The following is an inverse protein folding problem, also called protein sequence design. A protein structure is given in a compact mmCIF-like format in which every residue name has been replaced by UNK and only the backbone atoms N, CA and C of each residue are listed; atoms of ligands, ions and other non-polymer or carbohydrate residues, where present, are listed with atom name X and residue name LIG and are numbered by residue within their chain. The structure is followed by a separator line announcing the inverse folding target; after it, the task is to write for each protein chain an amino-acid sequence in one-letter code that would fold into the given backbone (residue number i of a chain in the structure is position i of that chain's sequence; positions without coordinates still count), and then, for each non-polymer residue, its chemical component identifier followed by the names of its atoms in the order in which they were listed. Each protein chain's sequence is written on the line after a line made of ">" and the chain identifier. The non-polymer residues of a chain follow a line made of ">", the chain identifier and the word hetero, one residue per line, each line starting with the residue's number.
data_IF_261430446836
#
_entry.id   IF_261430446836
#
_cell.length_a   1.000
_cell.length_b   1.000
_cell.length_c   1.000
_cell.angle_alpha   90.00
_cell.angle_beta   90.00
_cell.angle_gamma   90.00
#
_symmetry.space_group_name_H-M   'P 1'
#
loop_
_entity.id
_entity.type
_entity.pdbx_description
1 polymer ?
#
# COMPACT_ATOMS: atom_id res chain seq x y z
N UNK A 1 15.73 9.24 -24.90
CA UNK A 1 16.32 8.68 -23.99
C UNK A 1 15.54 7.60 -24.12
N UNK A 2 16.44 6.41 -24.62
CA UNK A 2 15.61 4.78 -25.33
C UNK A 2 15.03 4.21 -24.05
N UNK A 3 14.02 3.48 -24.52
CA UNK A 3 12.74 2.38 -23.84
C UNK A 3 13.78 1.13 -23.85
N UNK A 4 14.51 0.98 -22.29
CA UNK A 4 15.43 -0.01 -22.52
C UNK A 4 14.39 -1.17 -22.30
N UNK A 5 14.14 -2.11 -23.04
CA UNK A 5 13.62 -3.73 -22.77
C UNK A 5 14.17 -4.06 -21.63
N UNK A 6 12.84 -4.50 -20.61
CA UNK A 6 12.59 -5.32 -19.23
C UNK A 6 13.65 -6.69 -19.73
N UNK A 7 14.39 -6.84 -18.40
CA UNK A 7 15.57 -7.95 -19.21
C UNK A 7 14.73 -9.38 -19.03
N UNK A 8 15.45 -10.34 -19.14
CA UNK A 8 14.73 -11.54 -19.32
C UNK A 8 13.99 -12.29 -17.71
N UNK A 9 14.89 -11.83 -16.93
CA UNK A 9 14.71 -12.34 -15.60
C UNK A 9 13.35 -11.38 -15.00
N UNK A 10 13.36 -10.20 -15.50
CA UNK A 10 12.85 -9.10 -14.81
C UNK A 10 11.13 -9.33 -15.24
N UNK A 11 11.14 -9.95 -16.86
CA UNK A 11 10.00 -10.44 -17.29
C UNK A 11 9.26 -11.63 -16.57
N UNK A 12 10.12 -12.51 -16.28
CA UNK A 12 9.75 -13.64 -15.57
C UNK A 12 9.65 -13.68 -14.25
N UNK A 13 9.95 -12.64 -13.69
CA UNK A 13 9.40 -12.34 -12.79
C UNK A 13 8.16 -11.90 -12.16
N UNK A 14 7.94 -10.58 -12.87
CA UNK A 14 6.26 -9.49 -13.01
C UNK A 14 5.40 -10.89 -13.47
N UNK A 15 5.78 -11.78 -14.35
CA UNK A 15 4.60 -13.11 -14.63
C UNK A 15 4.19 -14.09 -13.79
N UNK A 16 5.68 -14.27 -13.05
CA UNK A 16 5.38 -15.45 -12.19
C UNK A 16 4.54 -14.82 -11.02
N UNK A 17 4.72 -13.62 -10.40
CA UNK A 17 4.03 -12.98 -9.51
C UNK A 17 2.13 -12.34 -10.28
N UNK A 18 2.52 -11.80 -11.24
CA UNK A 18 1.18 -12.38 -12.04
C UNK A 18 0.45 -13.48 -11.91
N UNK A 19 0.71 -14.31 -12.21
CA UNK A 19 0.53 -15.96 -11.71
C UNK A 19 -0.47 -16.53 -10.53
N UNK A 20 0.62 -16.33 -9.35
CA UNK A 20 0.35 -16.16 -7.83
C UNK A 20 -0.62 -14.95 -7.78
N UNK A 21 -0.82 -14.00 -8.27
CA UNK A 21 -1.97 -13.30 -7.73
C UNK A 21 -2.93 -13.56 -8.62
N UNK A 22 -3.27 -14.37 -9.61
CA UNK A 22 -4.72 -14.75 -10.42
C UNK A 22 -4.75 -16.06 -9.59
N UNK A 23 -3.68 -17.07 -9.30
CA UNK A 23 -3.99 -18.43 -8.42
C UNK A 23 -4.76 -17.99 -7.50
N UNK A 24 -4.05 -16.87 -6.53
CA UNK A 24 -4.36 -16.56 -5.15
C UNK A 24 -5.86 -15.58 -5.44
N UNK A 25 -6.24 -15.54 -5.88
CA UNK A 25 -7.78 -14.70 -6.72
C UNK A 25 -8.53 -15.62 -7.03
N UNK A 26 -8.16 -16.60 -7.79
CA UNK A 26 -9.57 -18.00 -7.72
C UNK A 26 -9.66 -18.44 -6.46
N UNK A 27 -8.79 -18.81 -5.67
CA UNK A 27 -8.79 -19.62 -4.77
C UNK A 27 -9.56 -18.96 -3.34
N UNK A 28 -9.28 -17.83 -3.57
CA UNK A 28 -10.41 -16.73 -2.36
C UNK A 28 -11.55 -16.41 -2.73
N UNK A 29 -11.93 -16.23 -4.05
CA UNK A 29 -13.35 -16.36 -4.18
C UNK A 29 -14.20 -17.47 -4.40
N UNK A 30 -13.57 -18.76 -4.46
CA UNK A 30 -14.14 -19.60 -4.48
C UNK A 30 -14.33 -20.30 -2.78
N UNK A 31 -13.79 -19.66 -1.39
CA UNK A 31 -14.02 -19.61 -0.24
C UNK A 31 -14.41 -18.31 0.85
N UNK A 32 -14.70 -17.25 -0.18
CA UNK A 32 -15.30 -16.07 0.31
C UNK A 32 -16.69 -16.27 0.84
N UNK A 33 -16.99 -15.97 1.79
CA UNK A 33 -17.74 -15.41 2.94
C UNK A 33 -18.38 -14.06 2.57
N UNK A 34 -19.37 -13.50 3.53
CA UNK A 34 -19.87 -12.26 3.32
C UNK A 34 -18.47 -11.47 3.54
N UNK A 35 -18.77 -10.01 2.69
CA UNK A 35 -17.76 -8.95 3.04
C UNK A 35 -18.47 -8.07 3.78
N UNK A 36 -18.10 -6.99 4.29
CA UNK A 36 -17.80 -5.70 4.25
C UNK A 36 -19.55 -5.00 3.81
N UNK A 37 -19.64 -4.73 5.28
CA UNK A 37 -21.08 -3.99 4.25
C UNK A 37 -20.47 -2.00 3.34
N UNK A 38 -21.41 -2.24 2.38
CA UNK A 38 -21.70 -1.62 0.72
C UNK A 38 -21.16 -0.01 1.87
N UNK A 39 -21.48 0.77 2.48
CA UNK A 39 -21.17 1.83 2.94
C UNK A 39 -19.47 1.97 3.53
N UNK A 40 -18.95 0.93 4.86
CA UNK A 40 -17.57 0.81 4.66
C UNK A 40 -16.98 0.19 3.60
N UNK A 41 -17.36 -0.59 2.65
CA UNK A 41 -16.67 -0.59 1.69
C UNK A 41 -16.27 0.75 0.42
N UNK A 42 -17.36 1.43 0.50
CA UNK A 42 -17.05 2.58 -0.29
C UNK A 42 -16.39 3.83 0.39
N UNK A 43 -16.38 3.87 1.63
CA UNK A 43 -15.49 5.10 2.43
C UNK A 43 -14.49 4.63 2.50
N UNK A 44 -14.00 3.06 2.90
CA UNK A 44 -12.66 2.79 2.57
C UNK A 44 -11.66 2.70 0.97
N UNK A 45 -12.57 2.61 0.22
CA UNK A 45 -11.76 2.45 -0.89
C UNK A 45 -11.66 3.80 -1.14
N UNK A 46 -12.99 4.85 -1.34
CA UNK A 46 -13.03 6.28 -1.70
C UNK A 46 -11.53 6.76 -0.96
N UNK A 47 -11.44 6.57 -0.13
CA UNK A 47 -10.36 7.19 0.53
C UNK A 47 -9.16 6.56 0.32
N UNK A 48 -9.19 5.32 0.21
CA UNK A 48 -7.60 4.70 -0.54
C UNK A 48 -7.29 4.61 -2.02
N UNK A 49 -8.30 5.34 -2.60
CA UNK A 49 -7.85 5.91 -3.79
C UNK A 49 -7.31 7.32 -3.78
N UNK A 50 -8.40 7.92 -3.00
CA UNK A 50 -7.20 9.41 -2.85
C UNK A 50 -6.37 9.34 -2.72
N UNK A 51 -6.08 8.58 -1.05
CA UNK A 51 -4.38 8.70 -0.50
C UNK A 51 -3.18 8.06 -1.93
N UNK A 52 -3.87 7.31 -2.44
CA UNK A 52 -2.68 6.38 -3.36
C UNK A 52 -2.75 6.90 -4.10
N UNK A 53 -3.82 8.00 -4.89
CA UNK A 53 -3.28 8.65 -6.02
C UNK A 53 -2.13 9.98 -5.60
N UNK A 54 -2.47 10.14 -4.32
CA UNK A 54 -1.55 11.09 -3.64
C UNK A 54 -0.82 11.22 -2.87
N UNK A 55 0.22 10.28 -2.71
CA UNK A 55 1.41 10.16 -2.15
C UNK A 55 2.16 11.33 -1.44
N UNK A 56 2.27 11.05 0.01
CA UNK A 56 3.11 12.07 0.32
C UNK A 56 4.58 11.89 0.01
N UNK A 57 4.78 13.22 -0.63
CA UNK A 57 6.95 13.52 -0.78
C UNK A 57 7.47 13.69 0.49
N UNK A 58 8.18 12.90 0.62
CA UNK A 58 9.62 12.87 1.73
C UNK A 58 10.67 13.60 1.32
N UNK A 59 11.47 14.62 2.23
CA UNK A 59 12.41 15.26 2.10
C UNK A 59 13.57 14.69 1.14
N UNK A 60 13.00 13.08 0.92
CA UNK A 60 14.65 12.89 -0.08
C UNK A 60 13.79 12.03 -1.42
N UNK A 61 12.99 12.94 -2.10
CA UNK A 61 12.08 12.01 -3.01
C UNK A 61 11.33 10.52 -2.97
N UNK A 62 11.34 10.37 -1.56
CA UNK A 62 10.60 8.94 -1.28
C UNK A 62 9.09 9.76 -0.68
N UNK A 63 7.86 8.39 -1.71
CA UNK A 63 6.78 8.87 -1.65
C UNK A 63 6.45 7.55 -0.60
N UNK A 64 5.50 8.70 0.66
CA UNK A 64 4.93 7.87 1.95
C UNK A 64 3.45 7.17 1.58
N UNK A 65 3.03 6.23 1.65
CA UNK A 65 1.62 5.19 1.23
C UNK A 65 0.97 5.85 2.30
N UNK A 66 0.51 6.27 2.24
CA UNK A 66 -0.43 6.97 3.36
C UNK A 66 -2.21 6.29 2.76
N UNK A 67 -2.07 5.10 1.98
CA UNK A 67 -3.06 4.00 1.66
C UNK A 67 -3.08 2.84 2.84
N UNK A 68 -1.58 2.42 3.60
CA UNK A 68 -1.03 1.88 3.77
C UNK A 68 -2.78 1.04 5.12
N UNK A 69 -3.06 2.25 5.93
CA UNK A 69 -4.06 1.83 7.07
C UNK A 69 -5.78 1.21 6.01
N UNK A 70 -6.13 1.90 5.08
CA UNK A 70 -7.24 1.67 4.51
C UNK A 70 -6.76 -0.02 3.33
N UNK A 71 -5.73 0.06 3.48
CA UNK A 71 -5.09 -1.63 2.79
C UNK A 71 -5.34 -2.98 3.64
N UNK A 72 -4.99 -2.32 5.28
CA UNK A 72 -4.66 -3.28 6.16
C UNK A 72 -6.42 -3.33 6.67
N UNK A 73 -7.24 -2.77 7.11
CA UNK A 73 -8.62 -2.51 7.37
C UNK A 73 -9.50 -3.24 6.55
N UNK A 74 -9.03 -2.81 5.31
CA UNK A 74 -9.88 -3.79 4.26
C UNK A 74 -9.37 -5.36 4.10
N UNK A 75 -8.45 -5.22 4.07
CA UNK A 75 -7.78 -6.84 4.32
C UNK A 75 -8.62 -7.91 5.50
N UNK A 76 -8.65 -7.05 6.69
CA UNK A 76 -9.47 -7.57 7.95
C UNK A 76 -11.23 -7.41 7.68
N UNK A 77 -11.70 -7.06 6.41
CA UNK A 77 -13.14 -7.01 6.43
C UNK A 77 -13.45 -6.95 5.24
N UNK A 78 -12.90 -7.12 3.83
CA UNK A 78 -13.55 -7.07 2.49
C UNK A 78 -13.61 -8.55 2.44
N UNK A 79 -14.14 -8.67 1.77
CA UNK A 79 -14.49 -10.15 0.98
C UNK A 79 -13.50 -10.50 -0.50
N UNK A 80 -13.12 -11.79 -0.62
CA UNK A 80 -12.29 -11.85 -1.70
C UNK A 80 -12.53 -10.35 -3.51
N UNK A 81 -13.49 -10.43 -3.38
CA UNK A 81 -14.24 -10.02 -4.60
C UNK A 81 -14.23 -8.21 -4.24
N UNK A 82 -14.19 -8.12 -2.57
CA UNK A 82 -14.12 -6.81 -2.74
C UNK A 82 -12.34 -6.00 -2.24
N UNK A 83 -11.80 -7.27 -2.12
CA UNK A 83 -10.87 -6.78 -1.37
C UNK A 83 -9.75 -6.41 -3.01
N UNK A 84 -10.10 -7.81 -4.19
CA UNK A 84 -9.91 -7.39 -5.75
C UNK A 84 -9.83 -6.11 -6.10
N UNK A 85 -11.25 -5.90 -5.69
CA UNK A 85 -11.96 -4.33 -6.56
C UNK A 85 -11.34 -3.43 -5.96
N UNK A 86 -11.00 -3.65 -4.41
CA UNK A 86 -10.45 -2.11 -3.67
C UNK A 86 -8.93 -2.20 -4.57
N UNK A 87 -8.26 -3.23 -4.87
CA UNK A 87 -6.69 -3.00 -4.70
C UNK A 87 -7.44 -2.72 -6.36
N UNK A 88 -7.69 -3.25 -7.40
CA UNK A 88 -7.79 -2.49 -8.96
C UNK A 88 -7.97 -1.18 -8.63
N UNK A 89 -9.20 -0.63 -7.69
CA UNK A 89 -9.67 0.99 -7.69
C UNK A 89 -8.32 1.92 -7.37
N UNK A 90 -7.74 1.77 -6.34
CA UNK A 90 -6.33 2.51 -6.08
C UNK A 90 -5.69 2.19 -7.11
N UNK A 91 -4.75 1.57 -8.12
CA UNK A 91 -4.18 1.53 -8.86
C UNK A 91 -4.88 2.17 -10.04
N UNK A 92 -6.37 2.17 -10.12
CA UNK A 92 -6.78 2.84 -11.46
C UNK A 92 -6.87 4.14 -11.06
N UNK A 93 -6.99 4.57 -9.86
CA UNK A 93 -6.48 6.33 -9.58
C UNK A 93 -5.57 6.64 -9.46
N UNK A 94 -4.39 6.01 -8.73
CA UNK A 94 -3.09 6.05 -9.35
C UNK A 94 -2.43 6.14 -10.70
N UNK A 95 -3.14 5.38 -11.82
CA UNK A 95 -3.11 5.46 -12.85
C UNK A 95 -3.32 6.78 -13.67
N UNK A 96 -4.66 7.01 -13.63
CA UNK A 96 -5.61 8.47 -13.84
C UNK A 96 -4.27 9.37 -13.17
N UNK A 97 -3.80 9.31 -12.21
CA UNK A 97 -2.81 10.66 -12.03
C UNK A 97 -1.90 10.28 -12.20
N UNK A 98 -0.34 9.56 -12.04
CA UNK A 98 0.77 9.41 -12.07
C UNK A 98 1.15 8.65 -13.48
N UNK A 99 -0.05 8.45 -14.07
CA UNK A 99 0.53 8.33 -15.80
C UNK A 99 1.77 6.84 -15.72
N UNK A 100 1.67 6.22 -14.85
CA UNK A 100 3.53 5.30 -14.63
C UNK A 100 2.97 4.05 -15.78
N UNK A 101 4.34 4.09 -16.42
CA UNK A 101 4.19 2.52 -17.19
C UNK A 101 3.77 1.35 -16.91
N UNK A 102 2.93 1.28 -18.05
CA UNK A 102 1.73 -0.03 -17.46
C UNK A 102 3.00 -1.00 -17.06
N UNK A 103 4.06 -1.60 -17.43
CA UNK A 103 4.42 -3.03 -16.78
C UNK A 103 4.87 -2.68 -15.22
N UNK A 104 5.25 -1.31 -14.63
CA UNK A 104 4.89 -1.06 -13.46
C UNK A 104 3.72 -0.73 -12.42
N UNK A 105 2.52 -0.43 -13.38
CA UNK A 105 1.87 -0.58 -12.20
C UNK A 105 1.17 -1.81 -12.19
N UNK A 106 1.13 -2.53 -13.48
CA UNK A 106 0.37 -4.22 -13.47
C UNK A 106 1.84 -5.04 -12.66
N UNK A 107 3.27 -4.49 -12.10
CA UNK A 107 3.27 -5.58 -11.05
C UNK A 107 3.11 -5.00 -9.80
N UNK A 108 3.36 -3.50 -9.96
CA UNK A 108 2.35 -2.91 -8.39
C UNK A 108 1.35 -3.40 -8.30
N UNK A 109 0.08 -3.49 -8.49
CA UNK A 109 -0.93 -4.15 -8.76
C UNK A 109 -1.08 -5.16 -8.43
N UNK A 110 -0.19 -6.29 -8.92
CA UNK A 110 -0.48 -7.63 -8.62
C UNK A 110 0.34 -8.03 -7.27
N UNK A 111 1.26 -7.26 -7.11
CA UNK A 111 2.35 -6.88 -5.71
C UNK A 111 1.00 -6.55 -4.04
N UNK A 112 0.79 -5.62 -5.09
CA UNK A 112 -0.26 -4.85 -3.65
C UNK A 112 -1.08 -6.07 -3.02
N UNK A 113 -1.75 -6.47 -4.12
CA UNK A 113 -3.21 -7.85 -3.98
C UNK A 113 -2.39 -9.04 -3.36
N UNK A 114 -1.29 -9.70 -3.92
CA UNK A 114 -0.92 -10.92 -3.08
C UNK A 114 -0.25 -10.25 -1.50
N UNK A 115 0.13 -9.39 -1.81
CA UNK A 115 0.78 -8.47 -0.15
C UNK A 115 -0.92 -8.37 0.95
N UNK A 116 -1.95 -8.06 0.44
CA UNK A 116 -3.36 -8.00 1.06
C UNK A 116 -3.82 -9.25 1.44
N UNK A 117 -3.49 -9.72 0.92
CA UNK A 117 -4.39 -11.08 0.70
C UNK A 117 -3.54 -12.06 1.13
N UNK A 118 -2.30 -12.21 1.43
CA UNK A 118 -1.36 -12.65 2.99
C UNK A 118 -1.55 -12.21 4.04
N UNK A 119 -1.48 -10.45 3.96
CA UNK A 119 -2.14 -10.24 5.18
C UNK A 119 -3.73 -10.55 5.78
N UNK A 120 -4.29 -10.94 4.99
CA UNK A 120 -5.93 -10.76 5.51
C UNK A 120 -6.19 -12.40 5.95
N UNK A 121 -5.30 -13.21 5.43
CA UNK A 121 -4.72 -14.54 5.82
C UNK A 121 -4.34 -14.53 7.19
N UNK A 122 -3.31 -13.99 7.36
CA UNK A 122 -2.39 -13.50 8.47
C UNK A 122 -3.30 -12.73 9.76
N UNK A 123 -4.43 -12.00 9.58
CA UNK A 123 -5.43 -10.96 9.98
C UNK A 123 -5.97 -12.06 10.84
N UNK A 124 -6.85 -12.96 9.96
CA UNK A 124 -8.07 -14.12 10.08
C UNK A 124 -7.25 -15.27 10.91
N UNK A 125 -5.92 -15.62 10.62
CA UNK A 125 -5.27 -16.61 11.68
C UNK A 125 -4.85 -15.53 13.33
N UNK A 126 -4.58 -14.62 13.24
CA UNK A 126 -4.20 -14.24 14.52
C UNK A 126 -5.70 -14.07 15.34
N UNK A 127 -6.22 -13.48 14.52
CA UNK A 127 -7.79 -13.29 15.18
C UNK A 127 -8.34 -14.51 16.17
N UNK A 128 -8.28 -15.66 15.51
CA UNK A 128 -8.47 -17.03 15.83
C UNK A 128 -7.63 -17.69 17.30
N UNK A 129 -6.68 -16.85 17.40
CA UNK A 129 -5.64 -17.46 18.66
C UNK A 129 -5.60 -16.36 19.64
N UNK A 130 -6.00 -14.90 19.47
CA UNK A 130 -5.43 -13.86 20.55
C UNK A 130 -6.83 -13.74 21.37
N UNK A 131 -6.88 -12.88 22.25
CA UNK A 131 -8.26 -12.56 23.04
C UNK A 131 -9.27 -11.63 22.30
N UNK A 132 -10.14 -11.68 22.62
CA UNK A 132 -11.25 -10.83 22.01
C UNK A 132 -11.74 -10.10 22.02
N UNK A 133 -12.32 -8.98 21.30
CA UNK A 133 -12.45 -7.75 21.34
C UNK A 133 -11.32 -6.72 20.87
N UNK A 134 -11.56 -5.15 21.20
CA UNK A 134 -10.14 -4.29 20.81
C UNK A 134 -8.54 -4.69 21.12
N UNK A 135 -8.31 -5.31 21.90
CA UNK A 135 -6.88 -5.97 22.31
C UNK A 135 -6.56 -6.54 20.46
N UNK A 136 -6.79 -8.24 20.60
CA UNK A 136 -6.71 -9.15 19.89
C UNK A 136 -7.05 -8.69 18.16
N UNK A 137 -8.45 -7.61 17.87
CA UNK A 137 -8.12 -6.71 16.64
C UNK A 137 -7.21 -6.10 16.39
N UNK A 138 -6.54 -5.06 17.59
CA UNK A 138 -5.18 -4.58 17.01
C UNK A 138 -4.00 -5.37 16.75
N UNK A 139 -3.85 -6.35 17.81
CA UNK A 139 -2.86 -6.83 17.31
C UNK A 139 -2.97 -7.93 16.24
N UNK A 140 -3.78 -8.51 15.65
CA UNK A 140 -4.27 -9.01 14.55
C UNK A 140 -3.90 -8.22 13.29
N UNK A 141 -4.29 -6.89 13.52
CA UNK A 141 -4.31 -5.86 12.61
C UNK A 141 -2.55 -5.71 12.24
N UNK A 142 -1.88 -5.41 13.24
CA UNK A 142 -0.56 -4.94 13.22
C UNK A 142 -0.01 -6.38 12.66
N UNK A 143 0.36 -7.56 12.80
CA UNK A 143 0.38 -8.58 12.17
C UNK A 143 0.21 -8.70 10.71
N UNK A 144 -0.89 -8.03 10.36
CA UNK A 144 -1.15 -8.19 9.14
C UNK A 144 -0.30 -6.98 8.52
N UNK A 145 -0.52 -5.71 9.05
CA UNK A 145 0.51 -4.50 8.42
C UNK A 145 2.13 -5.01 8.47
N UNK A 146 2.74 -5.60 9.09
CA UNK A 146 3.96 -6.50 9.28
C UNK A 146 3.79 -7.49 8.07
N UNK A 147 3.13 -8.02 7.80
CA UNK A 147 3.05 -9.21 6.69
C UNK A 147 2.56 -8.31 4.95
N UNK A 148 1.64 -7.29 4.81
CA UNK A 148 1.64 -6.56 3.92
C UNK A 148 3.38 -5.46 3.65
N UNK A 149 3.93 -5.05 4.80
CA UNK A 149 4.88 -4.44 4.42
C UNK A 149 5.90 -4.85 4.15
N UNK A 150 6.25 -6.61 4.86
CA UNK A 150 7.70 -7.10 4.43
C UNK A 150 7.62 -7.95 2.94
N UNK A 151 6.34 -8.34 2.63
CA UNK A 151 5.70 -8.66 1.27
C UNK A 151 6.35 -7.88 0.30
N UNK A 152 5.46 -6.78 0.63
CA UNK A 152 5.40 -5.56 -0.53
C UNK A 152 6.52 -4.93 -1.06
N UNK A 153 7.81 -5.28 -0.24
CA UNK A 153 9.07 -4.80 0.17
C UNK A 153 9.93 -5.42 -0.64
N UNK A 154 9.64 -6.71 -0.20
CA UNK A 154 10.39 -8.22 -0.51
C UNK A 154 9.92 -8.06 -2.46
N UNK A 155 9.08 -8.60 -2.57
CA UNK A 155 8.51 -8.19 -3.94
C UNK A 155 9.35 -7.25 -4.95
N UNK A 156 9.14 -5.94 -4.48
CA UNK A 156 9.61 -4.48 -4.71
C UNK A 156 11.26 -4.88 -4.91
N UNK A 157 11.94 -4.96 -4.12
CA UNK A 157 13.21 -5.33 -3.99
C UNK A 157 13.89 -6.16 -5.16
N UNK A 158 13.31 -7.30 -4.90
CA UNK A 158 13.58 -8.57 -6.15
C UNK A 158 12.98 -7.62 -7.60
N UNK A 159 11.98 -7.02 -8.14
CA UNK A 159 11.81 -6.37 -8.80
C UNK A 159 13.07 -5.50 -9.20
N UNK A 160 13.14 -4.71 -8.91
CA UNK A 160 14.49 -3.90 -8.48
C UNK A 160 15.50 -4.50 -8.81
N UNK A 161 16.01 -5.20 -8.37
CA UNK A 161 17.28 -6.37 -8.21
C UNK A 161 17.32 -6.86 -9.81
N UNK A 162 16.09 -7.27 -10.40
CA UNK A 162 16.33 -8.11 -11.43
C UNK A 162 16.03 -7.54 -13.22
N UNK A 163 14.95 -6.22 -12.25
CA UNK A 163 15.13 -5.06 -13.82
C UNK A 163 16.49 -4.00 -13.85
N UNK A 164 17.15 -3.74 -12.37
CA UNK A 164 18.02 -2.82 -12.56
C UNK A 164 19.26 -2.67 -12.22
N UNK A 165 19.45 -4.36 -11.65
CA UNK A 165 20.76 -4.75 -11.02
C UNK A 165 21.21 -3.93 -9.73
N UNK A 166 19.83 -3.24 -8.91
CA UNK A 166 20.13 -2.69 -7.38
C UNK A 166 19.60 -3.81 -6.94
N UNK A 167 21.03 -3.90 -5.81
CA UNK A 167 20.49 -5.14 -4.78
C UNK A 167 19.76 -4.56 -3.08
N UNK A 168 18.90 -5.34 -2.96
CA UNK A 168 18.01 -4.83 -1.72
C UNK A 168 18.67 -4.17 -0.61
N UNK A 169 20.14 -4.30 -0.62
CA UNK A 169 20.94 -2.92 -0.09
C UNK A 169 21.35 -2.02 -0.37
N UNK A 170 21.53 -1.94 -1.82
CA UNK A 170 21.24 -0.65 -2.41
C UNK A 170 20.45 0.37 -3.03
N UNK A 171 18.97 -0.66 -2.88
CA UNK A 171 17.50 0.10 -2.84
C UNK A 171 17.41 0.94 -2.04
N UNK A 172 18.16 1.23 -0.75
CA UNK A 172 17.70 1.71 0.47
C UNK A 172 15.74 0.82 0.99
N UNK A 173 15.54 0.30 0.20
CA UNK A 173 13.99 -0.25 0.58
C UNK A 173 14.29 -0.57 1.84
N UNK A 174 15.19 -1.99 2.75
CA UNK A 174 15.29 -2.35 3.88
C UNK A 174 15.88 -1.46 4.85
N UNK A 175 16.00 -0.26 4.38
CA UNK A 175 16.43 0.75 6.00
C UNK A 175 15.42 1.13 7.00
N UNK A 176 15.76 0.93 8.00
CA UNK A 176 15.41 0.69 9.22
C UNK A 176 14.25 2.14 8.75
N UNK A 177 14.57 3.17 9.52
CA UNK A 177 14.22 4.90 8.85
C UNK A 177 12.85 4.32 7.86
N UNK A 178 12.93 3.90 6.75
CA UNK A 178 11.82 3.25 5.74
C UNK A 178 10.61 2.78 5.82
N UNK A 179 11.15 1.32 6.79
CA UNK A 179 10.41 0.59 7.40
C UNK A 179 9.50 1.12 8.78
N UNK A 180 10.17 1.96 9.38
CA UNK A 180 9.75 2.63 10.58
C UNK A 180 8.42 3.42 9.97
N UNK A 181 8.91 4.34 9.29
CA UNK A 181 7.87 5.23 8.47
C UNK A 181 6.60 4.26 7.94
N UNK A 182 6.75 3.20 7.36
CA UNK A 182 5.59 2.64 6.77
C UNK A 182 4.82 1.76 7.86
N UNK A 183 5.30 1.68 8.93
CA UNK A 183 4.99 1.03 10.25
C UNK A 183 4.28 1.64 11.12
N UNK A 184 4.20 3.00 10.92
CA UNK A 184 3.74 4.28 11.99
C UNK A 184 2.63 4.05 10.76
N UNK A 185 2.99 4.62 9.52
CA UNK A 185 1.36 4.45 9.09
C UNK A 185 0.19 3.51 9.05
N UNK A 186 0.83 1.95 9.00
CA UNK A 186 0.28 0.91 9.23
C UNK A 186 -0.41 0.55 10.44
N UNK A 187 0.06 1.15 11.58
CA UNK A 187 -0.51 1.32 12.94
C UNK A 187 -1.68 1.90 13.21
N UNK A 188 -2.02 2.64 12.19
CA UNK A 188 -3.13 3.62 12.64
C UNK A 188 -4.12 2.49 11.96
N UNK A 189 -4.10 1.31 11.09
CA UNK A 189 -4.79 0.17 10.71
C UNK A 189 -5.87 -0.40 12.03
N UNK A 190 -5.10 0.08 13.17
CA UNK A 190 -5.64 -1.14 14.34
C UNK A 190 -6.79 -0.26 14.86
N UNK A 191 -6.58 0.88 15.44
CA UNK A 191 -7.54 1.77 15.82
C UNK A 191 -8.85 2.23 14.63
N UNK A 192 -8.17 2.16 13.34
CA UNK A 192 -9.17 2.37 12.32
C UNK A 192 -10.08 1.24 12.38
N UNK A 193 -9.68 -0.14 12.33
CA UNK A 193 -10.57 -1.26 12.46
C UNK A 193 -11.62 -1.16 13.47
N UNK A 194 -11.02 -1.03 14.61
CA UNK A 194 -11.73 -1.26 15.95
C UNK A 194 -13.09 -0.06 16.26
N UNK A 195 -12.41 1.11 15.76
CA UNK A 195 -13.73 1.92 15.67
C UNK A 195 -14.80 1.63 14.46
N UNK A 196 -14.70 1.56 13.27
CA UNK A 196 -15.20 0.75 12.48
C UNK A 196 -15.84 0.15 12.59
N UNK A 197 -15.90 -0.95 13.39
CA UNK A 197 -16.64 -1.93 13.96
C UNK A 197 -17.36 -1.67 14.74
N UNK A 198 -17.16 -0.71 15.95
CA UNK A 198 -17.94 -0.16 17.18
C UNK A 198 -18.67 0.95 16.81
N UNK A 199 -18.41 1.88 15.77
CA UNK A 199 -19.03 2.76 15.68
C UNK A 199 -19.72 3.15 14.09
N UNK A 200 -18.95 2.31 13.08
CA UNK A 200 -19.39 2.20 11.66
C UNK A 200 -18.40 3.21 11.09
N UNK A 201 -18.79 3.32 9.86
CA UNK A 201 -18.00 3.47 8.65
C UNK A 201 -16.89 4.67 8.66
N UNK A 202 -18.04 5.86 9.09
CA UNK A 202 -17.44 6.67 9.43
C UNK A 202 -16.36 7.33 9.93
N UNK A 203 -16.30 6.25 11.61
CA UNK A 203 -14.56 6.47 11.93
C UNK A 203 -13.46 5.92 10.96
N UNK A 204 -13.86 5.72 9.98
CA UNK A 204 -12.25 5.92 9.06
C UNK A 204 -12.26 7.28 8.55
N UNK A 205 -13.34 8.14 8.74
CA UNK A 205 -12.41 9.78 8.53
C UNK A 205 -11.68 10.44 9.76
N UNK A 206 -12.54 9.84 10.87
CA UNK A 206 -11.72 10.57 12.18
C UNK A 206 -10.82 9.53 12.39
N UNK A 207 -10.35 8.85 12.12
CA UNK A 207 -8.91 7.76 11.99
C UNK A 207 -7.67 8.01 10.76
N UNK A 208 -8.54 8.29 9.72
CA UNK A 208 -7.83 8.80 8.69
C UNK A 208 -7.19 10.49 8.81
N UNK A 209 -8.31 11.29 9.40
CA UNK A 209 -7.99 12.90 9.38
C UNK A 209 -6.69 13.42 9.56
N UNK A 210 -6.46 12.87 10.55
CA UNK A 210 -5.01 12.99 10.92
C UNK A 210 -3.88 12.54 9.47
N UNK A 211 -3.32 11.62 8.93
CA UNK A 211 -2.83 11.70 8.44
C UNK A 211 -3.10 12.36 7.08
N UNK A 212 -4.55 12.45 6.84
CA UNK A 212 -4.66 13.28 5.19
C UNK A 212 -4.34 14.95 5.67
N UNK A 213 -4.41 15.20 7.11
CA UNK A 213 -3.96 16.70 7.16
C UNK A 213 -2.78 16.71 7.13
N UNK A 214 -1.67 15.64 8.14
CA UNK A 214 -0.18 16.21 7.96
C UNK A 214 0.29 15.79 6.52
N UNK A 215 -0.30 15.36 5.29
CA UNK A 215 -0.25 16.10 4.31
C UNK A 215 0.16 17.61 3.67
N UNK A 216 -1.05 18.19 4.03
CA UNK A 216 -1.43 19.48 4.01
C UNK A 216 -0.41 20.20 4.76
N UNK A 217 -0.12 20.05 6.27
CA UNK A 217 0.79 20.73 7.07
C UNK A 217 2.03 20.57 7.42
N UNK A 218 2.38 19.06 6.07
CA UNK A 218 4.00 18.88 5.78
C UNK A 218 4.71 19.75 4.80
N UNK A 219 3.37 19.66 3.59
CA UNK A 219 3.19 20.54 2.71
C UNK A 219 3.85 21.82 2.74
N UNK A 220 3.58 22.54 3.75
CA UNK A 220 2.89 24.21 4.12
C UNK A 220 4.54 24.52 5.36
N UNK A 221 4.59 23.03 5.96
CA UNK A 221 6.10 23.69 6.91
C UNK A 221 7.39 23.20 6.72
N UNK A 222 7.29 22.25 5.93
CA UNK A 222 8.90 21.82 5.03
C UNK A 222 9.08 22.83 3.59
N UNK A 223 10.00 23.77 4.02
CA UNK A 223 10.39 24.25 2.50
C UNK A 223 11.10 23.29 1.47
N UNK A 224 10.62 23.32 0.85
CA UNK A 224 11.29 22.39 -0.52
C UNK A 224 12.42 23.15 -0.64
N UNK A 225 13.39 22.69 -0.30
CA UNK A 225 15.06 22.95 -0.50
C UNK A 225 15.13 22.78 -2.11
N UNK A 226 14.98 23.53 -2.95
CA UNK A 226 15.23 23.78 -4.14
C UNK A 226 16.49 23.19 -4.49
N UNK A 227 16.84 22.50 -4.87
CA UNK A 227 18.67 22.47 -5.30
C UNK A 227 18.95 23.50 -6.15
N UNK A 228 20.08 23.89 -5.90
CA UNK A 228 20.82 24.79 -6.42
C UNK A 228 21.58 24.44 -8.09
N UNK A 229 21.05 23.32 -8.35
CA UNK A 229 21.28 23.18 -9.89
C UNK A 229 20.16 23.77 -10.72
N UNK A 230 18.67 24.23 -10.27
CA UNK A 230 18.04 24.61 -11.15
C UNK A 230 18.52 26.55 -11.26
N UNK A 231 19.40 27.02 -10.25
CA UNK A 231 19.24 28.19 -10.20
C UNK A 231 20.76 28.74 -11.06
N UNK A 232 21.71 27.45 -10.57
CA UNK A 232 22.63 27.68 -12.22
C UNK A 232 22.47 28.16 -13.29
N UNK A 233 21.02 27.07 -13.70
CA UNK A 233 20.88 27.39 -15.21
C UNK A 233 19.88 28.32 -15.87
N UNK A 234 19.19 29.02 -14.44
CA UNK A 234 18.74 30.15 -14.32
C UNK A 234 19.53 32.15 -14.74
N UNK A 235 20.62 32.04 -13.73
CA UNK A 235 21.65 32.47 -14.16
C UNK A 235 22.60 32.56 -15.38
N UNK A 236 22.50 31.71 -16.34
CA UNK A 236 23.29 31.60 -17.16
C UNK A 236 22.35 31.17 -18.62
N UNK A 237 21.25 31.78 -18.38
CA UNK A 237 20.33 32.56 -19.44
C UNK A 237 19.92 33.88 -19.53
#
# INVERSE_FOLDING_TARGET
>A
MNGGRLSMAARAYIVGLSAVAVAVGIALVRTSGSGALVGTFIVLTGLGMLTHAFPVQGLRHQAYQVTLPFIITGAALFSATQLITFVVLIHLAEQARLRRRLHIQWFNLCNYFVSAAMAAGFFHRAIALLPEGAPGQVAAAMAAGCTFVALNRAFLAGALWLARGLSPAASGLLLPRLLAADLIIAWIAGPMLVLTLQAGPWMVLVTAGPLLLARTALSVLVPRRRHPARQARARAA
#
